data_IF_746018989455
#
_entry.id   IF_746018989455
#
_cell.length_a   1.000
_cell.length_b   1.000
_cell.length_c   1.000
_cell.angle_alpha   90.00
_cell.angle_beta   90.00
_cell.angle_gamma   90.00
#
_symmetry.space_group_name_H-M   'P 1'
#
loop_
_entity.id
_entity.type
_entity.pdbx_description
1 polymer ?
#
# COMPACT_ATOMS: atom_id res chain seq x y z
N UNK A 1 12.20 18.26 5.64
CA UNK A 1 11.19 18.41 5.32
C UNK A 1 10.68 16.62 5.00
N UNK A 2 10.76 16.18 5.72
CA UNK A 2 10.33 14.90 5.38
C UNK A 2 9.35 14.30 6.63
N UNK A 3 7.88 14.26 5.91
CA UNK A 3 6.96 13.63 6.97
C UNK A 3 5.76 14.07 5.86
N UNK A 4 5.58 12.81 5.60
CA UNK A 4 4.17 12.69 4.14
C UNK A 4 3.50 10.95 4.45
N UNK A 5 4.28 10.09 5.10
CA UNK A 5 3.56 9.09 4.05
C UNK A 5 2.64 8.45 4.78
N UNK A 6 2.62 8.93 5.86
CA UNK A 6 1.72 8.43 7.10
C UNK A 6 0.17 8.46 7.01
N UNK A 7 0.16 9.00 5.87
CA UNK A 7 -1.18 10.12 5.93
C UNK A 7 -2.96 8.33 5.60
N UNK A 8 -2.03 8.03 4.87
CA UNK A 8 -2.45 6.73 3.86
C UNK A 8 -3.21 5.42 5.00
N UNK A 9 -2.56 5.05 5.96
CA UNK A 9 -2.54 3.81 6.66
C UNK A 9 -3.93 4.45 7.77
N UNK A 10 -3.43 5.14 8.92
CA UNK A 10 -4.42 6.12 9.21
C UNK A 10 -6.30 6.41 8.40
N UNK A 11 -6.13 6.91 7.73
CA UNK A 11 -7.21 6.78 7.37
C UNK A 11 -7.98 5.49 6.87
N UNK A 12 -7.15 4.68 5.96
CA UNK A 12 -7.99 3.55 5.68
C UNK A 12 -8.21 2.75 7.63
N UNK A 13 -7.30 3.14 8.03
CA UNK A 13 -7.39 1.93 9.87
C UNK A 13 -9.39 2.96 10.36
N UNK A 14 -8.93 4.23 10.43
CA UNK A 14 -9.90 5.28 10.82
C UNK A 14 -11.65 4.56 10.05
N UNK A 15 -11.30 4.32 8.46
CA UNK A 15 -12.61 3.99 7.78
C UNK A 15 -12.98 2.68 8.53
N UNK A 16 -12.19 2.17 8.69
CA UNK A 16 -12.50 0.44 9.78
C UNK A 16 -13.42 1.01 10.65
N UNK A 17 -12.63 1.71 11.47
CA UNK A 17 -13.36 2.30 12.96
C UNK A 17 -14.85 2.64 12.77
N UNK A 18 -14.94 2.87 11.78
CA UNK A 18 -16.48 4.34 11.57
C UNK A 18 -17.29 3.30 11.32
N UNK A 19 -17.50 2.25 10.69
CA UNK A 19 -18.62 1.08 10.52
C UNK A 19 -18.64 0.61 11.97
N UNK A 20 -18.18 0.17 12.90
CA UNK A 20 -18.35 -0.69 14.41
C UNK A 20 -19.65 0.19 14.99
N UNK A 21 -20.20 1.40 14.64
CA UNK A 21 -21.50 1.93 16.07
C UNK A 21 -22.65 2.44 15.42
N UNK A 22 -22.99 2.71 14.08
CA UNK A 22 -24.30 3.02 14.05
C UNK A 22 -25.47 3.29 12.48
N UNK A 23 -25.01 2.23 11.60
CA UNK A 23 -25.78 1.89 10.93
C UNK A 23 -26.32 0.37 10.43
N UNK A 24 -27.00 -0.20 10.69
CA UNK A 24 -28.19 -0.97 10.26
C UNK A 24 -29.29 -0.71 11.18
N UNK A 25 -30.75 -0.74 10.06
CA UNK A 25 -31.96 -0.18 10.29
C UNK A 25 -32.11 1.11 10.51
N UNK A 26 -32.80 1.16 8.99
CA UNK A 26 -34.01 2.14 8.17
C UNK A 26 -33.09 3.25 7.48
N UNK A 27 -31.92 3.77 7.29
CA UNK A 27 -31.24 4.86 6.83
C UNK A 27 -30.41 5.05 5.43
N UNK A 28 -31.01 5.17 4.78
CA UNK A 28 -29.69 5.79 3.21
C UNK A 28 -28.67 6.45 3.88
N UNK A 29 -27.24 5.97 3.69
CA UNK A 29 -26.19 6.91 4.46
C UNK A 29 -25.79 7.90 3.86
N UNK A 30 -26.34 8.00 2.26
CA UNK A 30 -26.19 9.23 1.94
C UNK A 30 -27.03 10.45 1.73
N UNK A 31 -28.38 10.30 2.81
CA UNK A 31 -29.06 11.59 3.68
C UNK A 31 -27.94 11.77 4.61
N UNK A 32 -26.82 11.25 5.24
CA UNK A 32 -25.85 11.81 6.16
C UNK A 32 -24.53 12.12 5.88
N UNK A 33 -24.70 11.96 4.55
CA UNK A 33 -23.26 12.61 3.99
C UNK A 33 -22.69 14.38 4.68
N UNK A 34 -22.89 14.76 4.97
CA UNK A 34 -22.45 15.87 5.75
C UNK A 34 -21.90 15.75 7.16
N UNK A 35 -23.10 14.82 7.99
CA UNK A 35 -22.47 14.13 9.43
C UNK A 35 -21.21 12.95 9.34
N UNK A 36 -21.42 12.14 8.04
CA UNK A 36 -20.36 11.48 7.49
C UNK A 36 -18.96 11.90 7.63
N UNK A 37 -18.78 13.01 6.94
CA UNK A 37 -17.61 13.77 6.42
C UNK A 37 -17.00 14.21 7.57
N UNK A 38 -17.92 15.41 8.09
CA UNK A 38 -17.50 15.78 9.46
C UNK A 38 -17.25 14.58 10.58
N UNK A 39 -17.71 13.65 10.71
CA UNK A 39 -17.42 12.93 11.85
C UNK A 39 -15.99 12.35 11.44
N UNK A 40 -15.88 11.47 10.08
CA UNK A 40 -14.64 10.88 9.30
C UNK A 40 -13.38 11.92 10.08
N UNK A 41 -13.63 13.17 9.25
CA UNK A 41 -12.77 14.32 9.25
C UNK A 41 -12.54 14.75 10.56
N UNK A 42 -13.52 14.01 11.99
CA UNK A 42 -12.74 15.04 12.99
C UNK A 42 -12.00 13.37 13.57
N UNK A 43 -12.03 11.84 12.93
CA UNK A 43 -11.16 11.19 13.25
C UNK A 43 -9.99 10.86 12.85
N UNK A 44 -9.71 11.54 11.38
CA UNK A 44 -8.57 11.25 10.44
C UNK A 44 -7.42 12.64 10.83
N UNK A 45 -8.03 13.73 11.28
CA UNK A 45 -7.23 15.26 11.36
C UNK A 45 -6.90 16.06 10.02
N UNK A 46 -8.31 15.48 9.07
CA UNK A 46 -7.69 15.84 7.97
C UNK A 46 -9.47 15.80 6.78
N UNK A 47 -9.26 17.03 6.46
CA UNK A 47 -10.90 17.23 5.22
C UNK A 47 -11.32 15.73 5.08
N UNK A 48 -12.08 14.82 5.16
CA UNK A 48 -12.77 13.78 4.59
C UNK A 48 -14.22 14.26 3.35
N UNK A 49 -13.72 13.93 2.15
CA UNK A 49 -14.84 14.41 1.10
C UNK A 49 -15.25 13.11 0.49
N UNK A 50 -16.43 12.67 0.01
CA UNK A 50 -16.86 11.75 -0.96
C UNK A 50 -17.63 12.27 -2.13
N UNK A 51 -18.01 11.64 -3.30
CA UNK A 51 -18.61 12.62 -4.40
C UNK A 51 -19.93 11.16 -4.44
N UNK A 52 -19.08 10.07 -4.19
CA UNK A 52 -20.14 8.64 -4.72
C UNK A 52 -21.28 8.36 -3.88
N UNK A 53 -21.64 7.24 -3.53
CA UNK A 53 -22.79 6.89 -2.81
C UNK A 53 -22.05 5.78 -2.01
N UNK A 54 -22.49 5.56 -0.86
CA UNK A 54 -22.17 5.17 0.11
C UNK A 54 -23.45 3.51 0.05
N UNK A 55 -22.65 2.52 -0.19
CA UNK A 55 -23.32 1.42 -0.46
C UNK A 55 -23.23 0.26 0.94
N UNK A 56 -24.35 -0.24 1.82
CA UNK A 56 -24.01 -0.66 3.23
C UNK A 56 -24.75 -2.27 2.81
N UNK A 57 -24.55 -3.23 3.19
CA UNK A 57 -25.31 -4.87 3.60
C UNK A 57 -24.92 -5.37 4.25
N UNK A 58 -25.44 -6.66 4.74
CA UNK A 58 -24.99 -7.87 5.19
C UNK A 58 -25.60 -8.80 4.66
N UNK A 59 -24.82 -9.96 4.70
CA UNK A 59 -24.81 -10.67 4.14
C UNK A 59 -24.56 -11.89 5.42
N UNK A 60 -25.73 -12.61 5.17
CA UNK A 60 -25.97 -13.77 6.46
C UNK A 60 -26.48 -15.14 5.45
N UNK A 61 -25.24 -16.24 5.31
CA UNK A 61 -25.14 -17.58 4.55
C UNK A 61 -26.61 -18.60 4.77
N UNK A 62 -27.16 -19.06 4.50
CA UNK A 62 -28.65 -19.72 4.30
C UNK A 62 -27.88 -20.97 4.40
N UNK A 63 -26.86 -21.49 3.97
CA UNK A 63 -26.78 -23.03 3.92
C UNK A 63 -24.88 -22.88 4.14
N UNK A 64 -24.42 -24.17 5.03
CA UNK A 64 -23.31 -24.04 5.25
C UNK A 64 -22.69 -24.53 3.99
N UNK A 65 -21.48 -24.96 4.09
CA UNK A 65 -20.53 -25.19 2.60
C UNK A 65 -20.98 -26.12 1.92
N UNK A 66 -21.56 -27.31 2.49
CA UNK A 66 -21.91 -28.60 2.01
C UNK A 66 -23.70 -28.62 1.69
N UNK A 67 -24.02 -27.08 1.78
CA UNK A 67 -25.05 -27.11 1.68
C UNK A 67 -26.19 -27.43 2.56
N UNK A 68 -25.76 -27.66 3.52
CA UNK A 68 -27.07 -27.62 4.65
C UNK A 68 -27.65 -26.85 5.14
N UNK A 69 -29.23 -26.83 5.41
CA UNK A 69 -29.70 -25.81 5.69
C UNK A 69 -30.14 -25.52 7.20
N UNK A 70 -29.63 -26.82 8.05
CA UNK A 70 -30.01 -27.25 9.54
C UNK A 70 -28.83 -27.05 9.94
N UNK A 71 -27.59 -27.07 9.88
CA UNK A 71 -26.76 -26.46 10.22
C UNK A 71 -25.95 -25.64 10.23
N UNK A 72 -26.32 -24.10 10.53
CA UNK A 72 -25.83 -22.96 10.25
C UNK A 72 -25.13 -21.90 11.91
N UNK A 73 -25.13 -23.45 12.42
CA UNK A 73 -24.47 -23.31 13.74
C UNK A 73 -22.66 -22.16 13.30
N UNK A 74 -22.37 -22.79 12.14
CA UNK A 74 -20.59 -22.51 12.12
C UNK A 74 -20.90 -21.31 10.65
N UNK A 75 -21.95 -20.30 10.43
CA UNK A 75 -21.66 -19.53 9.19
C UNK A 75 -21.91 -18.42 10.09
N UNK A 76 -20.65 -17.53 9.34
CA UNK A 76 -20.32 -15.83 9.55
C UNK A 76 -21.26 -15.18 8.55
N UNK A 77 -22.16 -14.25 9.77
CA UNK A 77 -22.74 -13.37 9.12
C UNK A 77 -21.88 -12.11 8.75
N UNK A 78 -21.89 -11.43 7.40
CA UNK A 78 -20.48 -10.51 7.12
C UNK A 78 -21.16 -9.22 7.04
N UNK A 79 -21.16 -8.22 7.42
CA UNK A 79 -21.18 -6.70 7.33
C UNK A 79 -20.52 -6.41 6.19
N UNK A 80 -21.18 -5.14 4.82
CA UNK A 80 -20.37 -4.54 3.65
C UNK A 80 -20.37 -3.87 3.99
N UNK A 81 -19.44 -2.40 4.05
CA UNK A 81 -19.65 -1.06 3.29
C UNK A 81 -18.31 -0.82 2.06
N UNK A 82 -19.10 -0.20 1.28
CA UNK A 82 -18.71 0.42 -0.13
C UNK A 82 -18.78 1.98 -0.58
N UNK A 83 -17.83 2.79 -0.55
CA UNK A 83 -17.58 3.92 -0.76
C UNK A 83 -16.83 4.40 -1.97
N UNK A 84 -17.47 5.87 -2.64
CA UNK A 84 -16.81 5.88 -4.03
C UNK A 84 -16.59 7.62 -3.99
N UNK A 85 -15.44 7.77 -4.91
CA UNK A 85 -14.89 9.31 -5.05
C UNK A 85 -14.58 10.03 -3.41
N UNK A 86 -14.17 8.97 -2.83
CA UNK A 86 -13.19 10.17 -1.44
C UNK A 86 -11.98 10.39 -1.76
N UNK A 87 -11.90 11.78 -1.30
CA UNK A 87 -10.84 12.33 -1.41
C UNK A 87 -10.58 13.34 -0.06
N UNK A 88 -9.25 13.74 0.10
CA UNK A 88 -8.39 13.88 1.24
C UNK A 88 -7.87 14.97 1.44
N UNK A 89 -7.67 15.66 2.17
CA UNK A 89 -7.20 16.81 2.39
C UNK A 89 -6.77 17.47 2.91
N UNK A 90 -5.38 18.52 3.58
CA UNK A 90 -4.93 18.98 4.61
C UNK A 90 -4.94 20.35 4.66
N UNK A 91 -6.13 20.85 5.11
CA UNK A 91 -6.61 22.39 4.78
C UNK A 91 -5.60 23.40 6.06
N UNK A 92 -5.42 22.50 7.02
CA UNK A 92 -4.33 23.49 7.67
C UNK A 92 -2.73 23.82 7.02
N UNK A 93 -2.59 22.77 6.31
CA UNK A 93 -1.32 23.40 4.82
C UNK A 93 -1.77 24.48 4.28
N UNK A 94 -0.96 25.34 3.78
CA UNK A 94 -1.27 26.28 3.19
C UNK A 94 -0.05 26.51 2.05
N UNK A 95 -0.79 26.46 0.68
CA UNK A 95 -1.58 25.95 0.43
C UNK A 95 -2.18 24.59 0.87
N UNK A 96 -3.58 24.48 0.84
CA UNK A 96 -4.06 23.39 0.99
C UNK A 96 -3.82 22.18 0.44
N UNK A 97 -3.21 20.77 0.88
CA UNK A 97 -2.31 19.57 0.12
C UNK A 97 -3.26 18.64 0.41
N UNK A 98 -3.75 18.15 -1.24
CA UNK A 98 -4.27 16.91 -1.49
C UNK A 98 -3.11 15.64 -0.65
N UNK A 99 -4.61 15.34 0.17
CA UNK A 99 -3.31 13.77 0.95
C UNK A 99 -3.77 12.38 -0.50
N UNK A 100 -4.91 12.17 -0.52
CA UNK A 100 -5.41 10.97 -1.17
C UNK A 100 -6.92 11.30 -1.47
N UNK A 101 -6.43 10.85 -3.14
CA UNK A 101 -7.69 10.51 -3.33
C UNK A 101 -7.75 9.05 -4.07
N UNK A 102 -9.16 8.45 -3.79
CA UNK A 102 -9.66 7.38 -3.91
C UNK A 102 -10.93 6.76 -4.43
N UNK A 103 -10.50 6.18 -5.35
CA UNK A 103 -12.06 6.26 -6.55
C UNK A 103 -12.96 5.33 -5.96
N UNK A 104 -12.56 3.94 -5.00
CA UNK A 104 -13.48 3.11 -4.58
C UNK A 104 -12.41 2.20 -3.81
N UNK A 105 -13.49 2.28 -2.17
CA UNK A 105 -13.06 1.68 -1.14
C UNK A 105 -14.24 0.87 -0.68
N UNK A 106 -13.62 -0.74 -0.31
CA UNK A 106 -14.75 -1.49 0.19
C UNK A 106 -14.12 -2.36 1.52
N UNK A 107 -15.37 -2.37 2.23
CA UNK A 107 -14.89 -2.85 3.75
C UNK A 107 -15.55 -4.68 4.24
N UNK A 108 -15.36 -5.73 4.23
CA UNK A 108 -16.21 -6.18 4.43
C UNK A 108 -15.36 -6.91 5.97
N UNK A 109 -16.48 -7.12 7.09
CA UNK A 109 -16.10 -7.64 8.43
C UNK A 109 -17.14 -8.41 8.93
N UNK A 110 -16.48 -9.61 9.61
CA UNK A 110 -17.63 -10.80 10.53
C UNK A 110 -18.42 -9.68 11.69
N UNK A 111 -19.70 -9.52 11.14
CA UNK A 111 -20.45 -9.01 11.82
C UNK A 111 -20.66 -9.62 13.41
N UNK A 112 -20.29 -10.95 13.52
CA UNK A 112 -20.54 -11.95 14.66
C UNK A 112 -19.41 -11.51 15.55
N UNK A 113 -18.17 -11.65 15.21
CA UNK A 113 -16.81 -10.68 16.08
C UNK A 113 -17.34 -9.60 16.44
N UNK A 114 -17.93 -8.63 16.23
CA UNK A 114 -18.06 -7.06 16.70
C UNK A 114 -18.65 -7.53 18.11
N UNK A 115 -19.53 -8.22 18.78
CA UNK A 115 -20.31 -8.32 20.03
C UNK A 115 -19.02 -9.03 21.00
N UNK A 116 -18.16 -9.34 20.16
CA UNK A 116 -16.88 -9.64 21.14
C UNK A 116 -15.91 -8.39 21.67
N UNK A 117 -16.54 -7.86 20.66
CA UNK A 117 -15.28 -6.33 20.54
C UNK A 117 -14.14 -6.39 20.20
N UNK A 118 -14.35 -7.45 19.05
CA UNK A 118 -13.11 -8.19 17.82
C UNK A 118 -13.54 -7.37 16.15
N UNK A 119 -12.58 -6.70 15.84
CA UNK A 119 -13.06 -5.78 14.14
C UNK A 119 -12.14 -7.30 13.24
N UNK A 120 -12.73 -8.27 12.70
CA UNK A 120 -12.45 -9.19 12.33
C UNK A 120 -12.66 -8.47 10.90
N UNK A 121 -11.68 -8.35 10.26
CA UNK A 121 -11.75 -8.14 8.98
C UNK A 121 -11.39 -8.76 8.20
N UNK A 122 -12.57 -9.40 6.91
CA UNK A 122 -12.34 -9.87 6.19
C UNK A 122 -11.67 -10.01 5.08
N UNK A 123 -12.09 -8.24 4.64
CA UNK A 123 -11.78 -7.90 3.17
C UNK A 123 -11.47 -6.22 3.30
N UNK A 124 -10.62 -5.28 3.36
CA UNK A 124 -10.52 -3.97 2.90
C UNK A 124 -9.74 -4.01 2.05
N UNK A 125 -10.72 -3.39 0.68
CA UNK A 125 -9.78 -3.04 -0.53
C UNK A 125 -9.88 -1.56 -0.98
N UNK A 126 -8.59 -1.08 -1.68
CA UNK A 126 -9.47 0.51 -2.35
C UNK A 126 -8.39 0.40 -3.91
N UNK A 127 -8.97 1.10 -4.97
CA UNK A 127 -8.59 1.01 -5.96
C UNK A 127 -8.40 2.46 -6.41
N UNK A 128 -7.53 2.70 -7.52
CA UNK A 128 -7.04 3.81 -7.93
C UNK A 128 -7.05 5.22 -6.79
N UNK A 129 -5.99 4.26 -6.18
CA UNK A 129 -5.21 5.35 -5.00
C UNK A 129 -4.32 6.70 -5.73
N UNK A 130 -4.32 7.34 -5.40
CA UNK A 130 -3.88 8.53 -5.84
C UNK A 130 -3.37 9.29 -4.46
N UNK A 131 -1.89 8.85 -3.66
CA UNK A 131 -0.93 9.41 -2.55
C UNK A 131 -0.17 10.01 -2.23
N UNK A 132 -0.92 11.51 -2.36
CA UNK A 132 0.41 12.60 -2.56
C UNK A 132 1.35 12.51 -1.58
N UNK A 133 2.94 13.18 -1.78
CA UNK A 133 3.76 13.36 -0.59
C UNK A 133 4.72 12.61 -0.48
N UNK A 134 4.93 11.65 -1.04
CA UNK A 134 5.57 10.38 -1.63
C UNK A 134 5.42 9.33 -2.67
N UNK A 135 6.48 9.33 -3.66
CA UNK A 135 6.40 8.35 -4.90
C UNK A 135 7.37 7.30 -4.94
N UNK A 136 7.20 6.11 -4.28
CA UNK A 136 7.93 4.99 -4.26
C UNK A 136 8.29 4.53 -5.56
N UNK A 137 7.54 4.00 -6.73
CA UNK A 137 7.44 4.09 -8.21
C UNK A 137 9.08 4.99 -8.75
N UNK A 138 8.89 6.16 -8.02
CA UNK A 138 9.73 7.12 -8.70
C UNK A 138 11.17 6.97 -7.63
N UNK A 139 11.21 6.84 -6.34
CA UNK A 139 12.55 6.41 -5.51
C UNK A 139 13.00 4.95 -5.91
N UNK A 140 11.97 4.38 -6.49
CA UNK A 140 12.81 3.18 -6.76
C UNK A 140 13.55 3.36 -8.54
N UNK A 141 13.02 4.05 -9.04
CA UNK A 141 13.76 4.00 -10.43
C UNK A 141 14.81 4.99 -10.52
N UNK A 142 14.43 6.31 -9.47
CA UNK A 142 15.76 7.05 -8.61
C UNK A 142 17.02 6.32 -8.54
N UNK A 143 16.56 5.30 -7.38
CA UNK A 143 17.84 4.20 -7.06
C UNK A 143 18.26 3.35 -7.93
N UNK A 144 17.18 2.74 -8.97
CA UNK A 144 17.87 2.43 -9.88
C UNK A 144 18.50 2.98 -11.13
N UNK A 145 18.51 4.22 -11.62
CA UNK A 145 18.99 4.94 -12.34
C UNK A 145 20.97 5.55 -11.68
N UNK A 146 20.53 5.51 -10.76
CA UNK A 146 21.88 5.75 -9.84
C UNK A 146 22.96 4.56 -9.96
N UNK A 147 21.80 3.39 -10.00
CA UNK A 147 22.65 1.64 -9.66
C UNK A 147 23.45 2.14 -11.92
N UNK A 148 22.86 2.62 -12.59
CA UNK A 148 23.13 2.56 -13.78
C UNK A 148 23.82 3.75 -14.33
N UNK A 149 24.48 4.30 -12.66
CA UNK A 149 25.23 5.24 -13.15
C UNK A 149 24.66 6.71 -14.17
N UNK A 150 23.12 6.71 -14.27
CA UNK A 150 22.49 7.80 -14.87
C UNK A 150 22.01 8.45 -14.02
N UNK A 151 21.49 9.84 -14.42
CA UNK A 151 20.33 10.95 -13.65
C UNK A 151 19.34 10.72 -13.94
N UNK A 152 18.09 10.34 -13.37
CA UNK A 152 16.45 10.32 -13.46
C UNK A 152 15.71 11.77 -12.91
N UNK A 153 15.29 11.81 -13.87
CA UNK A 153 15.46 13.64 -13.36
C UNK A 153 13.65 13.86 -12.76
N UNK A 154 13.18 12.73 -12.51
CA UNK A 154 11.64 12.12 -12.25
C UNK A 154 10.39 12.43 -13.16
N UNK A 155 9.69 11.50 -13.25
CA UNK A 155 8.49 11.34 -14.30
C UNK A 155 6.86 11.90 -13.90
N UNK A 156 6.90 11.96 -12.70
CA UNK A 156 5.73 12.13 -12.07
C UNK A 156 5.57 13.81 -11.19
N UNK A 157 5.47 14.75 -11.56
CA UNK A 157 5.46 16.26 -11.51
C UNK A 157 4.25 16.74 -10.03
N UNK A 158 3.95 15.70 -9.61
CA UNK A 158 2.64 15.47 -8.41
C UNK A 158 3.24 15.17 -7.20
N UNK A 159 4.82 14.12 -7.19
CA UNK A 159 5.40 13.75 -6.33
C UNK A 159 4.36 12.90 -5.89
N UNK A 160 3.27 12.22 -6.44
CA UNK A 160 2.69 10.78 -6.03
C UNK A 160 2.74 9.82 -6.54
N UNK A 161 2.03 8.53 -5.52
CA UNK A 161 2.18 7.24 -5.56
C UNK A 161 1.22 7.05 -6.14
N UNK A 162 1.10 6.48 -7.40
CA UNK A 162 -0.16 6.10 -7.72
C UNK A 162 -0.98 4.46 -7.31
N UNK A 163 -1.15 3.75 -6.99
CA UNK A 163 -1.64 2.31 -6.70
C UNK A 163 -3.20 2.37 -7.13
N UNK A 164 -2.76 1.22 -7.73
CA UNK A 164 -3.96 0.74 -8.86
C UNK A 164 -4.76 0.17 -7.70
N UNK A 165 -3.95 -0.96 -6.93
CA UNK A 165 -4.85 -2.04 -6.25
C UNK A 165 -4.28 -1.83 -4.45
N UNK A 166 -5.06 -1.79 -3.82
CA UNK A 166 -4.67 -2.15 -2.23
C UNK A 166 -5.93 -3.22 -1.77
N UNK A 167 -4.84 -4.56 -1.03
CA UNK A 167 -6.22 -4.93 -0.33
C UNK A 167 -5.78 -5.49 0.81
N UNK A 168 -6.35 -5.76 2.01
CA UNK A 168 -5.50 -6.50 3.02
C UNK A 168 -6.76 -6.97 3.92
N UNK A 169 -6.52 -8.32 4.97
CA UNK A 169 -7.48 -8.43 5.54
C UNK A 169 -6.78 -9.00 7.02
N UNK A 170 -7.86 -8.34 8.37
CA UNK A 170 -7.13 -7.73 9.66
C UNK A 170 -7.60 -8.21 10.44
N UNK A 171 -7.15 -8.23 11.87
CA UNK A 171 -8.09 -8.72 13.18
C UNK A 171 -7.43 -7.78 14.23
N UNK A 172 -8.69 -6.85 14.46
CA UNK A 172 -8.13 -5.72 15.68
C UNK A 172 -9.19 -6.52 16.91
N UNK A 173 -8.04 -6.47 17.76
CA UNK A 173 -8.36 -6.61 18.88
C UNK A 173 -7.20 -5.50 20.28
N UNK A 174 -8.48 -4.97 20.80
CA UNK A 174 -7.43 -4.15 22.35
C UNK A 174 -6.63 -3.42 21.73
N UNK A 175 -6.74 -2.67 20.49
CA UNK A 175 -6.19 -1.57 19.84
C UNK A 175 -4.39 -2.40 19.10
N UNK A 176 -5.06 -3.50 19.14
CA UNK A 176 -3.75 -3.52 17.70
C UNK A 176 -4.32 -4.52 16.83
N UNK A 177 -4.09 -4.30 15.99
CA UNK A 177 -4.37 -4.73 14.26
C UNK A 177 -3.62 -5.52 13.74
N UNK A 178 -3.45 -7.24 13.55
CA UNK A 178 -2.85 -7.62 13.22
C UNK A 178 -3.55 -8.12 11.44
N UNK A 179 -2.56 -7.79 10.38
CA UNK A 179 -2.67 -7.48 9.03
C UNK A 179 -1.80 -8.96 8.89
N UNK A 180 -3.17 -10.10 8.55
CA UNK A 180 -2.39 -11.55 8.05
C UNK A 180 -2.09 -11.61 6.94
N UNK A 181 -2.58 -10.85 5.75
CA UNK A 181 -2.17 -10.49 4.56
C UNK A 181 -2.38 -8.78 3.87
N UNK A 182 -1.43 -8.51 3.35
CA UNK A 182 -1.73 -7.29 2.88
C UNK A 182 -1.13 -7.44 1.60
N UNK A 183 -1.55 -7.03 0.32
CA UNK A 183 -1.15 -6.84 -0.98
C UNK A 183 -1.29 -5.24 -1.73
N UNK A 184 -0.61 -4.85 -2.56
CA UNK A 184 -0.18 -3.33 -2.90
C UNK A 184 0.35 -4.02 -4.48
N UNK A 185 -0.39 -2.99 -4.99
CA UNK A 185 0.07 -3.16 -6.28
C UNK A 185 -0.13 -1.79 -6.88
N UNK A 186 1.56 -1.42 -7.39
CA UNK A 186 1.14 0.48 -8.16
C UNK A 186 1.28 0.35 -9.12
N UNK A 187 2.05 1.33 -10.14
CA UNK A 187 2.42 1.63 -11.67
C UNK A 187 3.33 0.53 -11.55
N UNK A 188 4.16 0.67 -11.11
CA UNK A 188 5.69 -0.30 -11.38
C UNK A 188 5.89 -1.71 -10.25
N UNK A 189 5.37 -1.34 -8.89
CA UNK A 189 5.44 -2.52 -8.22
C UNK A 189 4.23 -3.31 -7.99
N UNK A 190 4.32 -4.39 -7.83
CA UNK A 190 2.95 -5.79 -7.22
C UNK A 190 4.37 -6.22 -5.74
N UNK A 191 2.96 -5.93 -4.85
CA UNK A 191 4.05 -6.53 -3.30
C UNK A 191 3.04 -7.58 -2.59
N UNK A 192 3.33 -8.52 -1.50
CA UNK A 192 2.75 -9.37 -0.48
C UNK A 192 3.13 -9.46 0.69
N UNK A 193 2.41 -8.92 1.59
CA UNK A 193 3.08 -8.94 3.01
C UNK A 193 2.14 -9.13 4.11
N UNK A 194 2.81 -8.89 5.61
CA UNK A 194 2.10 -9.06 6.45
C UNK A 194 2.56 -8.19 7.92
N UNK A 195 1.90 -7.79 8.93
CA UNK A 195 2.36 -7.01 9.84
C UNK A 195 1.57 -6.95 10.93
N UNK A 196 1.96 -5.77 11.54
CA UNK A 196 0.82 -5.28 12.70
C UNK A 196 1.04 -3.64 12.67
N UNK A 197 -0.21 -3.25 13.73
CA UNK A 197 0.15 -1.69 13.66
C UNK A 197 -0.66 -1.49 15.58
N UNK A 198 0.23 -0.72 16.23
CA UNK A 198 -0.40 -0.64 17.55
C UNK A 198 -0.89 0.86 17.43
N UNK A 199 -2.57 0.40 17.61
CA UNK A 199 -3.47 2.04 17.72
C UNK A 199 -2.87 2.90 18.71
N UNK A 200 -2.93 2.49 19.97
CA UNK A 200 -2.55 3.03 20.90
C UNK A 200 -1.33 4.17 20.85
N UNK A 201 -0.51 3.22 20.42
CA UNK A 201 0.98 4.32 19.98
C UNK A 201 1.06 4.69 18.73
N UNK A 202 0.28 4.31 18.09
CA UNK A 202 0.40 4.81 16.71
C UNK A 202 1.85 3.80 15.79
N UNK A 203 2.30 2.99 16.56
CA UNK A 203 3.11 2.25 15.46
C UNK A 203 2.82 1.48 14.61
N UNK A 204 3.58 1.29 13.59
CA UNK A 204 3.80 0.56 12.47
C UNK A 204 5.08 -0.49 12.22
N UNK A 205 4.38 -1.63 11.51
CA UNK A 205 5.63 -3.13 11.46
C UNK A 205 5.27 -3.46 10.53
N UNK A 206 5.77 -3.37 9.35
CA UNK A 206 4.89 -4.07 7.83
C UNK A 206 6.15 -4.65 7.30
N UNK A 207 6.12 -6.12 6.65
CA UNK A 207 6.93 -6.91 6.16
C UNK A 207 6.47 -7.39 4.89
N UNK A 208 6.90 -6.94 3.25
CA UNK A 208 6.68 -6.96 2.34
C UNK A 208 7.51 -7.66 1.57
N UNK A 209 7.59 -8.12 0.49
CA UNK A 209 8.13 -8.97 -0.75
C UNK A 209 7.37 -8.19 -1.96
N UNK A 210 7.74 -7.43 -2.29
CA UNK A 210 7.68 -6.54 -4.10
C UNK A 210 8.72 -7.61 -4.92
N UNK A 211 7.69 -6.99 -6.17
CA UNK A 211 8.39 -7.62 -7.42
C UNK A 211 7.81 -6.27 -8.54
N UNK A 212 8.73 -6.15 -9.61
CA UNK A 212 8.33 -5.49 -10.63
C UNK A 212 7.45 -5.70 -11.33
N UNK A 213 6.19 -4.98 -11.45
CA UNK A 213 4.98 -5.95 -12.18
C UNK A 213 5.58 -6.12 -13.68
N UNK A 214 5.01 -7.06 -14.43
CA UNK A 214 5.65 -7.32 -16.06
C UNK A 214 4.89 -6.27 -16.76
N UNK A 215 5.82 -5.94 -18.10
CA UNK A 215 5.61 -5.14 -18.68
C UNK A 215 4.01 -4.96 -19.48
N UNK A 216 4.02 -6.09 -19.76
CA UNK A 216 2.59 -6.18 -20.48
C UNK A 216 1.20 -6.37 -19.41
N UNK A 217 1.07 -5.75 -18.04
CA UNK A 217 0.47 -5.83 -17.51
C UNK A 217 0.40 -4.63 -17.08
N UNK A 218 1.61 -3.51 -17.37
CA UNK A 218 1.60 -1.99 -17.45
C UNK A 218 1.11 -1.31 -18.33
N UNK A 219 0.89 -1.81 -19.51
CA UNK A 219 -0.03 -1.37 -20.62
C UNK A 219 -1.06 -0.58 -20.44
N UNK A 220 -1.07 0.75 -19.31
CA UNK A 220 -2.26 1.74 -19.56
C UNK A 220 -1.25 2.86 -20.11
N UNK A 221 -2.14 3.82 -20.45
CA UNK A 221 -2.05 5.04 -21.14
C UNK A 221 -1.77 5.96 -19.96
N UNK A 222 -1.85 5.61 -18.70
CA UNK A 222 -1.52 6.55 -17.57
C UNK A 222 -0.18 5.94 -17.08
N UNK A 223 0.59 4.82 -17.49
CA UNK A 223 1.73 4.35 -16.90
C UNK A 223 3.01 5.02 -17.24
N UNK A 224 3.18 5.79 -16.54
CA UNK A 224 4.72 6.94 -16.67
C UNK A 224 5.87 6.13 -16.86
N UNK A 225 6.31 4.28 -16.29
CA UNK A 225 7.37 3.97 -16.40
C UNK A 225 7.38 3.22 -17.49
N UNK A 226 6.67 3.11 -18.36
CA UNK A 226 6.84 2.13 -19.22
C UNK A 226 8.36 2.34 -20.20
N UNK A 227 8.59 3.65 -20.62
CA UNK A 227 9.46 3.98 -21.40
C UNK A 227 10.74 3.85 -20.62
N UNK A 228 11.09 3.89 -19.16
CA UNK A 228 12.00 3.65 -18.44
C UNK A 228 11.51 2.57 -17.55
N UNK A 229 11.52 0.96 -17.96
CA UNK A 229 11.05 -0.23 -17.22
C UNK A 229 12.15 -0.65 -17.15
N UNK A 230 12.10 -0.64 -15.58
CA UNK A 230 13.68 -1.50 -15.08
C UNK A 230 13.92 -3.25 -15.30
N UNK A 231 14.15 -3.25 -16.67
CA UNK A 231 14.54 -4.90 -16.73
C UNK A 231 15.34 -5.56 -16.03
N UNK A 232 16.48 -4.70 -15.74
CA UNK A 232 17.68 -5.94 -14.49
C UNK A 232 16.60 -6.25 -12.98
N UNK A 233 15.97 -5.50 -12.64
CA UNK A 233 14.72 -5.92 -11.56
C UNK A 233 13.84 -6.64 -11.78
N UNK A 234 13.12 -6.80 -13.06
CA UNK A 234 11.90 -7.58 -13.19
C UNK A 234 12.31 -9.21 -12.53
N UNK A 235 11.28 -9.80 -12.30
CA UNK A 235 11.41 -11.04 -11.64
C UNK A 235 12.33 -11.10 -10.60
N UNK A 236 12.78 -10.09 -9.98
CA UNK A 236 13.55 -10.39 -8.78
C UNK A 236 12.56 -9.46 -7.82
N UNK A 237 13.17 -10.26 -6.62
CA UNK A 237 12.21 -9.46 -5.19
C UNK A 237 13.23 -8.65 -4.76
N UNK A 238 12.18 -7.71 -3.94
CA UNK A 238 12.62 -6.50 -3.21
C UNK A 238 11.46 -6.39 -1.77
N UNK A 239 12.64 -6.66 -1.32
CA UNK A 239 12.00 -6.66 0.45
C UNK A 239 11.86 -5.28 0.63
N UNK A 240 10.77 -5.09 0.87
CA UNK A 240 10.09 -3.72 1.46
C UNK A 240 9.75 -3.75 2.68
N UNK A 241 9.97 -2.89 3.58
CA UNK A 241 9.74 -2.69 5.22
C UNK A 241 9.12 -1.48 5.19
N UNK A 242 8.15 -1.47 5.99
CA UNK A 242 7.54 -0.16 6.26
C UNK A 242 7.53 -0.30 8.22
N UNK A 243 7.99 0.78 8.80
CA UNK A 243 8.29 1.14 10.01
C UNK A 243 7.74 2.58 10.36
N UNK A 244 7.60 2.45 11.98
CA UNK A 244 8.07 4.02 12.61
C UNK A 244 6.59 4.04 12.84
N UNK A 245 5.84 5.10 12.97
CA UNK A 245 4.76 5.37 13.29
C UNK A 245 3.70 5.97 12.54
N UNK A 246 2.20 5.85 12.40
CA UNK A 246 1.10 5.97 11.65
C UNK A 246 1.56 7.96 11.60
N UNK A 247 2.11 8.42 12.09
CA UNK A 247 2.18 9.45 11.65
C UNK A 247 3.30 10.07 11.11
N UNK A 248 4.39 9.38 10.31
CA UNK A 248 5.70 9.03 10.04
C UNK A 248 6.15 7.77 9.67
N UNK A 249 5.88 6.68 8.81
CA UNK A 249 6.39 5.72 8.48
C UNK A 249 7.00 5.88 7.17
N UNK A 250 8.33 5.37 8.02
CA UNK A 250 9.73 5.30 7.01
C UNK A 250 9.24 3.71 6.13
N UNK A 251 10.19 4.04 4.94
CA UNK A 251 9.66 3.12 3.87
C UNK A 251 10.73 2.76 3.37
N UNK A 252 11.40 1.77 3.49
CA UNK A 252 12.54 0.97 2.75
C UNK A 252 12.52 0.00 1.63
N UNK A 253 13.33 -0.28 0.83
CA UNK A 253 12.92 -1.09 -0.21
C UNK A 253 15.01 -1.87 -0.12
N UNK A 254 14.93 -2.82 0.32
CA UNK A 254 16.10 -3.79 0.40
C UNK A 254 16.78 -3.82 -0.54
N UNK A 255 17.65 -3.29 -1.32
CA UNK A 255 18.34 -3.76 -2.64
C UNK A 255 19.69 -4.16 -2.85
N UNK A 256 20.09 -4.09 -1.21
CA UNK A 256 21.75 -4.25 -0.97
C UNK A 256 22.28 -5.60 -1.71
N UNK A 257 21.49 -6.73 -1.87
CA UNK A 257 21.86 -7.68 -2.66
C UNK A 257 21.68 -8.19 -3.97
N UNK A 258 21.14 -7.12 -4.45
CA UNK A 258 21.07 -6.29 -5.90
C UNK A 258 22.21 -5.69 -6.49
N UNK A 259 22.11 -4.78 -5.99
CA UNK A 259 23.15 -4.37 -5.65
C UNK A 259 24.67 -4.93 -5.77
N UNK A 260 24.72 -5.67 -4.81
CA UNK A 260 26.46 -6.02 -4.32
C UNK A 260 26.90 -6.92 -5.94
N UNK A 261 25.01 -8.18 -6.41
CA UNK A 261 25.47 -8.55 -7.54
C UNK A 261 25.58 -8.15 -8.65
N UNK A 262 24.67 -7.27 -8.83
CA UNK A 262 24.70 -6.67 -10.60
C UNK A 262 25.77 -5.48 -10.65
N UNK A 263 25.85 -4.80 -9.19
CA UNK A 263 27.24 -3.76 -9.69
C UNK A 263 29.08 -3.67 -9.01
N UNK A 264 28.86 -4.79 -7.76
CA UNK A 264 29.86 -4.73 -6.92
C UNK A 264 30.71 -6.17 -7.78
N UNK A 265 29.98 -7.05 -7.75
CA UNK A 265 31.09 -8.17 -8.36
C UNK A 265 31.38 -8.08 -9.82
N UNK A 266 30.56 -7.48 -10.81
CA UNK A 266 31.18 -7.62 -12.16
C UNK A 266 32.15 -6.51 -12.26
N UNK A 267 32.25 -5.11 -11.16
CA UNK A 267 33.19 -4.21 -10.84
C UNK A 267 34.65 -4.62 -10.29
N UNK A 268 34.69 -5.65 -9.62
CA UNK A 268 35.48 -6.59 -8.63
C UNK A 268 36.54 -7.19 -9.55
N UNK A 269 35.47 -8.05 -10.65
CA UNK A 269 36.11 -9.07 -11.55
C UNK A 269 36.71 -8.03 -12.71
N UNK A 270 36.74 -7.46 -12.78
CA UNK A 270 36.78 -6.49 -14.08
C UNK A 270 38.03 -6.17 -13.80
N UNK A 271 38.40 -5.20 -12.35
CA UNK A 271 39.65 -4.71 -12.06
C UNK A 271 40.46 -5.85 -11.75
N UNK A 272 40.28 -7.21 -11.33
CA UNK A 272 40.85 -8.40 -10.51
C UNK A 272 41.54 -8.94 -12.23
N UNK A 273 40.70 -9.05 -13.35
CA UNK A 273 41.13 -9.15 -14.42
C UNK A 273 42.06 -8.57 -15.14
N UNK A 274 42.10 -6.90 -15.24
CA UNK A 274 43.03 -5.61 -15.33
C UNK A 274 44.45 -6.02 -15.13
N UNK A 275 44.00 -6.29 -13.14
CA UNK A 275 45.36 -6.30 -13.00
C UNK A 275 46.14 -7.57 -13.18
N UNK A 276 45.68 -8.84 -13.26
CA UNK A 276 46.13 -9.87 -13.86
C UNK A 276 46.50 -9.89 -15.40
N UNK A 277 45.75 -9.19 -16.35
CA UNK A 277 46.89 -8.52 -17.39
C UNK A 277 48.09 -7.90 -17.42
N UNK A 278 48.03 -7.19 -16.36
CA UNK A 278 48.87 -5.99 -16.62
C UNK A 278 50.07 -6.69 -15.80
N UNK A 279 49.77 -7.58 -15.01
CA UNK A 279 50.35 -8.66 -14.19
C UNK A 279 51.53 -9.26 -15.61
N UNK A 280 50.44 -10.39 -16.15
CA UNK A 280 51.01 -11.33 -17.33
C UNK A 280 51.49 -10.32 -18.53
N UNK A 281 51.46 -8.83 -19.07
CA UNK A 281 51.81 -8.17 -19.82
C UNK A 281 53.99 -7.83 -19.04
N UNK A 282 53.71 -7.82 -18.07
CA UNK A 282 55.00 -6.95 -17.26
C UNK A 282 55.67 -8.65 -17.14
N UNK A 283 55.19 -9.49 -17.00
CA UNK A 283 55.91 -10.86 -16.85
C UNK A 283 56.04 -11.81 -18.51
N UNK A 284 55.33 -11.58 -19.31
CA UNK A 284 55.67 -11.71 -21.08
C UNK A 284 57.06 -11.23 -21.59
N UNK A 285 57.66 -10.16 -20.85
CA UNK A 285 58.40 -9.33 -21.84
C UNK A 285 59.51 -10.27 -21.89
N UNK A 286 59.93 -10.72 -23.26
CA UNK A 286 61.31 -11.56 -23.61
C UNK A 286 61.83 -11.32 -22.67
N UNK A 287 63.30 -12.05 -22.63
CA UNK A 287 64.44 -11.91 -22.57
C UNK A 287 65.49 -12.29 -23.03
#
# INVERSE_FOLDING_TARGET
MLNKVYKLIIIFISLILIVGVYLVFFFDPDNFKTEIEEYVSSKINYTFVYDGKIDIGIYSPKTNANGDENDISNLESKAFISISGIRIFDEVSKPASRIANISSLGLVVNKDKLVEKIIDVDRAEAQDVVYFGTNVDEILMKTYSLLKFKNFGGINPDNNTVINKIYSNAIIINNKMLINDLYLETQLIQSSGSGTINLTNKRIKIDMIGKIRKINHMRSSSNVYIDNYPKELAGKELPILIRGTLDNPDITIDMKDIIKKELIDPIKDKLIEKIQDELKEKFELPF
#
